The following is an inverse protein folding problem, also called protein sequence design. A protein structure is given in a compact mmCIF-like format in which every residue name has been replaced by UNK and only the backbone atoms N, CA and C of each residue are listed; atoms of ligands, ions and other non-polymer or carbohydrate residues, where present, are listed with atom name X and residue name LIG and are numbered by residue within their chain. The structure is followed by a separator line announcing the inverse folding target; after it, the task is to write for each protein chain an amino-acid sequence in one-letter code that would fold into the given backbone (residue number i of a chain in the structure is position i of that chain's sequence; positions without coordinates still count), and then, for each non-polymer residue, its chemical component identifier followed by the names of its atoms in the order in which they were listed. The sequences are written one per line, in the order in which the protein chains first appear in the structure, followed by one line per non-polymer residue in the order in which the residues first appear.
data_IF_802785485630
#
_entry.id   IF_802785485630
#
_cell.length_a   1.000
_cell.length_b   1.000
_cell.length_c   1.000
_cell.angle_alpha   90.00
_cell.angle_beta   90.00
_cell.angle_gamma   90.00
#
_symmetry.space_group_name_H-M   'P 1'
#
loop_
_entity.id
_entity.type
_entity.pdbx_description
1 polymer ?
#
# COMPACT_ATOMS: atom_id res chain seq x y z
N UNK A 1 -5.08 38.60 34.24
CA UNK A 1 -4.84 39.08 32.99
C UNK A 1 -3.25 37.39 32.65
N UNK A 2 -2.75 37.29 33.48
CA UNK A 2 -1.81 36.33 32.96
C UNK A 2 -2.28 34.73 32.85
N UNK A 3 -3.13 34.52 33.16
CA UNK A 3 -3.97 32.32 33.20
C UNK A 3 -4.22 32.07 31.69
N UNK A 4 -5.22 33.75 31.35
CA UNK A 4 -5.32 33.85 29.82
C UNK A 4 -4.27 33.40 28.62
N UNK A 5 -2.77 34.08 29.34
CA UNK A 5 -1.95 33.97 28.06
C UNK A 5 -1.37 33.17 28.29
N UNK A 6 -1.33 32.02 29.16
CA UNK A 6 -0.10 30.84 29.17
C UNK A 6 -1.47 29.83 28.91
N UNK A 7 -2.65 30.07 28.73
CA UNK A 7 -3.65 29.16 28.16
C UNK A 7 -3.34 29.10 26.65
N UNK A 8 -3.20 30.16 26.08
CA UNK A 8 -3.25 30.79 24.74
C UNK A 8 -1.10 30.47 24.20
N UNK A 9 -0.81 30.42 25.07
CA UNK A 9 0.78 29.57 24.58
C UNK A 9 0.77 28.50 24.61
N UNK A 10 -0.34 27.44 25.44
CA UNK A 10 -0.24 26.18 25.42
C UNK A 10 -0.85 25.62 24.50
N UNK A 11 -2.08 26.23 23.85
CA UNK A 11 -3.06 26.17 22.61
C UNK A 11 -1.81 26.62 21.24
N UNK A 12 -1.32 27.31 21.29
CA UNK A 12 -0.02 27.84 19.92
C UNK A 12 1.02 26.52 19.80
N UNK A 13 1.12 26.08 20.96
CA UNK A 13 2.62 25.20 21.04
C UNK A 13 1.64 23.35 20.29
N UNK A 14 0.72 23.06 20.92
CA UNK A 14 -0.43 21.90 20.40
C UNK A 14 -0.98 22.01 19.18
N UNK A 15 -0.98 23.36 18.37
CA UNK A 15 -1.03 23.39 16.71
C UNK A 15 -0.15 23.04 16.26
N UNK A 16 1.55 23.39 16.06
CA UNK A 16 2.93 23.35 15.99
C UNK A 16 2.81 21.76 15.40
N UNK A 17 2.61 21.06 16.55
CA UNK A 17 3.23 19.32 16.72
C UNK A 17 2.15 18.62 15.83
N UNK A 18 1.16 18.47 14.76
CA UNK A 18 0.67 17.83 13.65
C UNK A 18 1.40 17.68 12.20
N UNK A 19 2.43 18.36 12.03
CA UNK A 19 3.02 18.48 10.91
C UNK A 19 4.30 17.35 11.19
N UNK A 20 3.73 16.48 11.23
CA UNK A 20 5.10 15.22 11.04
C UNK A 20 5.41 15.00 9.26
N UNK A 21 6.42 15.41 9.24
CA UNK A 21 7.02 15.59 7.37
C UNK A 21 7.12 14.12 6.74
N UNK A 22 5.96 13.87 6.23
CA UNK A 22 5.72 12.74 5.49
C UNK A 22 6.22 12.84 4.40
N UNK A 23 7.62 12.91 4.77
CA UNK A 23 8.81 12.63 2.99
C UNK A 23 8.37 11.71 2.05
N UNK A 24 8.01 11.80 0.96
CA UNK A 24 7.60 10.73 -0.50
C UNK A 24 8.98 10.38 -0.97
N UNK A 25 9.69 9.70 -1.00
CA UNK A 25 11.21 9.23 -1.92
C UNK A 25 11.17 9.43 -3.25
N UNK A 26 11.64 10.09 -4.00
CA UNK A 26 11.78 10.15 -5.69
C UNK A 26 12.38 8.40 -5.62
N UNK A 27 11.89 8.46 -7.01
CA UNK A 27 12.45 7.00 -8.06
C UNK A 27 14.39 7.02 -7.52
N UNK A 28 14.60 8.21 -8.11
CA UNK A 28 16.25 8.14 -8.39
C UNK A 28 17.01 8.54 -7.02
N UNK A 29 16.18 8.56 -5.92
CA UNK A 29 16.62 8.56 -4.68
C UNK A 29 17.02 7.33 -3.68
N UNK A 30 16.08 6.02 -4.58
CA UNK A 30 16.22 5.07 -4.10
C UNK A 30 17.51 4.00 -4.77
N UNK A 31 18.10 3.58 -3.80
CA UNK A 31 19.78 3.01 -4.26
C UNK A 31 19.39 2.08 -5.70
N UNK A 32 19.91 1.93 -6.69
CA UNK A 32 19.76 1.36 -7.76
C UNK A 32 19.92 -0.20 -7.33
N UNK A 33 20.82 -0.91 -6.80
CA UNK A 33 21.28 -2.16 -6.10
C UNK A 33 20.19 -2.59 -5.22
N UNK A 34 19.23 -1.86 -4.86
CA UNK A 34 18.08 -2.30 -3.97
C UNK A 34 17.66 -3.57 -4.75
N UNK A 35 17.56 -4.41 -3.46
CA UNK A 35 16.36 -5.82 -3.92
C UNK A 35 15.04 -5.67 -3.54
N UNK A 36 14.55 -6.67 -4.15
CA UNK A 36 12.55 -6.22 -3.82
C UNK A 36 12.76 -6.28 -1.94
N UNK A 37 13.38 -7.53 -1.68
CA UNK A 37 13.44 -7.56 0.12
C UNK A 37 13.57 -6.09 0.40
N UNK A 38 14.39 -5.07 0.04
CA UNK A 38 15.03 -3.98 0.58
C UNK A 38 13.77 -2.89 0.55
N UNK A 39 13.16 -3.26 -0.79
CA UNK A 39 12.04 -2.09 -1.06
C UNK A 39 11.08 -2.84 -0.80
N UNK A 40 10.45 -3.97 -0.74
CA UNK A 40 9.65 -4.60 0.51
C UNK A 40 9.50 -3.89 1.89
N UNK A 41 10.71 -4.34 2.36
CA UNK A 41 10.76 -3.50 3.81
C UNK A 41 10.83 -1.96 3.75
N UNK A 42 11.54 -0.95 2.92
CA UNK A 42 11.46 0.28 3.33
C UNK A 42 10.02 0.65 3.09
N UNK A 43 9.01 0.13 1.95
CA UNK A 43 7.57 0.01 1.49
C UNK A 43 6.29 -0.54 2.91
N UNK A 44 7.30 -1.28 3.86
CA UNK A 44 6.49 -1.99 5.07
C UNK A 44 5.99 -0.61 6.38
N UNK A 45 8.04 -0.65 6.51
CA UNK A 45 8.64 0.95 7.29
C UNK A 45 7.34 2.47 6.72
N UNK A 46 7.33 2.58 5.33
CA UNK A 46 6.60 3.52 4.95
C UNK A 46 5.25 3.39 5.39
N UNK A 47 4.48 1.69 5.21
CA UNK A 47 3.02 1.81 5.71
C UNK A 47 2.90 1.80 7.06
N UNK A 48 3.30 1.57 7.95
CA UNK A 48 3.27 1.38 9.78
C UNK A 48 3.54 2.90 10.17
N UNK A 49 4.15 3.95 9.52
CA UNK A 49 3.96 5.39 9.50
C UNK A 49 3.41 5.57 9.05
N UNK A 50 1.61 5.29 8.45
CA UNK A 50 1.16 5.74 8.10
C UNK A 50 1.16 6.67 5.93
N UNK A 51 2.95 6.41 6.15
CA UNK A 51 2.97 7.21 4.77
C UNK A 51 2.80 5.83 3.59
N UNK A 52 1.60 5.90 3.23
CA UNK A 52 0.76 5.06 2.42
C UNK A 52 1.40 5.55 0.52
N UNK A 53 1.95 6.81 0.66
CA UNK A 53 2.15 7.36 -0.88
C UNK A 53 3.77 6.76 -0.78
N UNK A 54 4.45 6.96 -0.12
CA UNK A 54 6.22 6.19 0.06
C UNK A 54 5.79 4.68 -0.12
N UNK A 55 5.19 4.42 0.64
CA UNK A 55 4.42 3.01 0.60
C UNK A 55 4.29 2.64 -1.18
N UNK A 56 4.07 2.79 -1.48
CA UNK A 56 3.43 2.96 -3.07
C UNK A 56 4.47 2.90 -4.26
N UNK A 57 5.29 4.01 -3.87
CA UNK A 57 6.46 4.24 -4.59
C UNK A 57 7.36 2.99 -4.64
N UNK A 58 7.36 2.62 -3.35
CA UNK A 58 8.67 1.46 -3.44
C UNK A 58 7.90 0.52 -3.38
N UNK A 59 6.41 0.00 -3.30
CA UNK A 59 6.01 -0.86 -4.40
C UNK A 59 6.16 -1.21 -6.03
N UNK A 60 6.10 0.22 -6.46
CA UNK A 60 5.75 0.65 -8.14
C UNK A 60 7.12 0.69 -8.11
N UNK A 61 8.48 0.75 -7.74
CA UNK A 61 9.81 0.00 -7.95
C UNK A 61 10.02 -1.20 -8.47
N UNK A 62 9.24 -2.16 -6.92
CA UNK A 62 9.82 -3.62 -7.61
C UNK A 62 8.69 -3.91 -9.01
N UNK A 63 7.65 -3.28 -9.21
CA UNK A 63 6.64 -3.31 -10.39
C UNK A 63 7.89 -2.90 -11.91
N UNK A 64 8.61 -2.15 -11.40
CA UNK A 64 9.42 -1.41 -12.58
C UNK A 64 10.90 -2.23 -13.14
N UNK A 65 12.00 -2.63 -11.71
CA UNK A 65 12.90 -3.36 -11.77
C UNK A 65 12.80 -4.48 -11.41
N UNK A 66 12.19 -4.74 -11.42
CA UNK A 66 12.05 -6.64 -11.42
C UNK A 66 10.62 -7.19 -11.87
N UNK A 67 10.73 -6.62 -13.30
CA UNK A 67 8.88 -7.74 -14.06
C UNK A 67 8.98 -8.73 -14.58
N UNK A 68 10.11 -9.29 -14.46
CA UNK A 68 10.20 -10.88 -14.36
C UNK A 68 10.18 -12.02 -13.39
N UNK A 69 10.70 -10.89 -11.76
CA UNK A 69 9.86 -12.07 -10.97
C UNK A 69 8.68 -12.10 -10.57
N UNK A 70 7.77 -12.81 -10.56
CA UNK A 70 6.62 -12.67 -10.97
C UNK A 70 5.83 -12.85 -9.52
N UNK A 71 7.09 -13.29 -8.65
CA UNK A 71 6.24 -13.56 -6.89
C UNK A 71 6.84 -12.17 -6.36
N UNK A 72 7.75 -11.56 -6.67
CA UNK A 72 7.59 -10.32 -6.46
C UNK A 72 6.81 -9.40 -6.59
N UNK A 73 6.31 -9.13 -7.85
CA UNK A 73 5.55 -8.46 -8.85
C UNK A 73 3.99 -8.73 -8.29
N UNK A 74 3.51 -10.01 -7.78
CA UNK A 74 2.64 -10.24 -6.85
C UNK A 74 2.22 -9.74 -5.60
N UNK A 75 3.58 -10.10 -4.98
CA UNK A 75 3.45 -9.13 -3.63
C UNK A 75 3.00 -7.79 -3.88
N UNK A 76 4.19 -7.24 -4.43
CA UNK A 76 3.82 -5.74 -4.31
C UNK A 76 2.30 -5.27 -4.77
N UNK A 77 1.90 -5.71 -5.90
CA UNK A 77 0.53 -5.71 -6.19
C UNK A 77 -0.83 -5.84 -5.41
N UNK A 78 -0.89 -6.86 -4.62
CA UNK A 78 -1.28 -7.16 -3.82
C UNK A 78 -1.45 -5.87 -2.38
N UNK A 79 -0.08 -5.36 -2.06
CA UNK A 79 0.08 -4.65 -1.28
C UNK A 79 -0.62 -2.92 -1.66
N UNK A 80 -0.23 -2.99 -2.66
CA UNK A 80 -0.79 -1.57 -3.74
C UNK A 80 -2.42 -1.51 -3.29
N UNK A 81 -2.87 -2.97 -3.54
CA UNK A 81 -4.46 -2.88 -3.45
C UNK A 81 -4.51 -3.27 -2.42
N UNK A 82 -4.63 -3.41 -0.80
CA UNK A 82 -3.85 -3.37 0.12
C UNK A 82 -4.33 -2.11 0.73
N UNK A 83 -2.90 -0.86 0.47
CA UNK A 83 -2.83 0.27 0.43
C UNK A 83 -4.17 1.35 0.17
N UNK A 84 -5.01 0.88 -0.79
CA UNK A 84 -6.20 1.57 -1.50
C UNK A 84 -7.19 0.80 -0.61
N UNK A 85 -6.89 -0.02 -0.09
CA UNK A 85 -8.37 -0.88 0.98
C UNK A 85 -8.14 0.20 2.69
N UNK A 86 -6.63 0.92 2.62
CA UNK A 86 -7.01 1.55 3.55
C UNK A 86 -7.58 2.93 3.58
N UNK A 87 -7.30 3.57 2.50
CA UNK A 87 -7.79 5.09 1.98
C UNK A 87 -9.15 4.75 1.95
N UNK A 88 -9.89 3.64 1.93
CA UNK A 88 -11.56 3.35 1.36
C UNK A 88 -11.61 3.50 -0.33
N UNK A 89 -10.42 3.36 -1.04
CA UNK A 89 -10.59 3.40 -2.38
C UNK A 89 -10.71 1.66 -2.89
N UNK A 90 -12.02 1.46 -2.97
CA UNK A 90 -12.51 0.38 -3.04
C UNK A 90 -12.52 -0.19 -4.02
N UNK A 91 -12.57 0.95 -4.93
CA UNK A 91 -12.85 0.81 -6.95
C UNK A 91 -11.61 0.16 -7.31
N UNK A 92 -10.52 0.94 -7.10
CA UNK A 92 -9.15 0.72 -7.47
C UNK A 92 -8.80 -0.74 -6.58
N UNK A 93 -9.05 -0.43 -5.67
CA UNK A 93 -8.44 -1.79 -4.60
C UNK A 93 -8.98 -3.04 -5.61
N UNK A 94 -10.51 -3.14 -5.42
CA UNK A 94 -11.05 -4.39 -6.67
C UNK A 94 -10.68 -4.37 -8.45
N UNK A 95 -10.03 -3.73 -8.68
CA UNK A 95 -10.08 -3.54 -9.90
C UNK A 95 -8.03 -4.09 -9.84
N UNK A 96 -7.39 -4.32 -8.94
CA UNK A 96 -6.00 -4.92 -9.07
C UNK A 96 -6.29 -6.03 -8.21
N UNK A 97 -7.18 -6.83 -7.20
CA UNK A 97 -7.71 -8.15 -6.77
C UNK A 97 -7.98 -8.67 -8.01
N UNK A 98 -8.98 -7.88 -8.31
CA UNK A 98 -9.45 -8.90 -9.44
C UNK A 98 -8.28 -9.59 -11.07
N UNK A 99 -7.73 -8.67 -10.94
CA UNK A 99 -6.31 -8.98 -11.75
C UNK A 99 -5.49 -10.15 -11.35
N UNK A 100 -5.43 -9.62 -10.35
CA UNK A 100 -4.29 -10.76 -9.28
C UNK A 100 -4.96 -12.13 -8.94
N UNK A 101 -6.51 -12.33 -9.39
CA UNK A 101 -7.36 -13.20 -9.18
C UNK A 101 -7.56 -14.26 -10.18
N UNK A 102 -7.58 -13.50 -11.22
CA UNK A 102 -7.14 -13.69 -12.64
C UNK A 102 -5.45 -14.44 -13.01
N UNK A 103 -4.96 -13.97 -12.61
CA UNK A 103 -3.26 -13.98 -12.88
C UNK A 103 -3.05 -15.69 -11.94
N UNK A 104 -3.88 -15.96 -11.16
CA UNK A 104 -4.11 -17.13 -10.23
C UNK A 104 -4.82 -18.33 -10.65
N UNK A 105 -5.66 -18.08 -11.34
CA UNK A 105 -6.71 -18.80 -12.38
C UNK A 105 -5.90 -18.86 -13.44
N UNK A 106 -4.97 -18.49 -14.05
CA UNK A 106 -4.48 -18.97 -14.97
C UNK A 106 -3.12 -19.34 -15.14
N UNK A 107 -2.31 -19.70 -16.16
CA UNK A 107 -1.39 -20.65 -16.47
C UNK A 107 0.42 -20.39 -15.08
N UNK A 108 -0.08 -19.10 -14.93
CA UNK A 108 0.72 -18.31 -14.19
C UNK A 108 0.78 -19.11 -12.72
N UNK A 109 -0.31 -19.86 -12.56
CA UNK A 109 -0.42 -20.16 -10.78
C UNK A 109 0.36 -20.81 -10.07
N UNK A 110 1.17 -21.87 -10.94
CA UNK A 110 1.90 -23.07 -10.55
C UNK A 110 3.40 -22.19 -9.83
N UNK A 111 3.71 -20.79 -10.15
CA UNK A 111 5.14 -20.25 -9.90
C UNK A 111 4.86 -18.79 -8.85
N UNK A 112 3.66 -18.86 -8.51
CA UNK A 112 3.30 -17.64 -7.58
C UNK A 112 2.91 -18.53 -6.24
N UNK A 113 2.98 -17.47 -5.19
CA UNK A 113 3.24 -17.72 -4.09
C UNK A 113 1.71 -18.23 -3.22
N UNK A 114 0.95 -19.18 -2.83
CA UNK A 114 -0.17 -19.25 -2.27
C UNK A 114 -0.82 -18.62 -1.40
N UNK A 115 -0.19 -17.71 -0.50
CA UNK A 115 -0.60 -16.67 0.54
C UNK A 115 -1.28 -15.43 -0.40
N UNK A 116 -1.05 -14.91 -1.63
CA UNK A 116 -1.65 -14.06 -2.14
C UNK A 116 -2.64 -14.24 -2.26
N UNK A 117 -3.20 -15.44 -3.01
CA UNK A 117 -4.50 -15.84 -3.77
C UNK A 117 -5.73 -15.77 -2.80
N UNK A 118 -5.02 -16.18 -1.55
CA UNK A 118 -6.43 -16.15 -0.03
C UNK A 118 -6.64 -14.98 0.09
N UNK A 119 -5.31 -14.45 0.06
CA UNK A 119 -5.43 -12.66 1.04
C UNK A 119 -6.30 -12.30 -0.28
N UNK A 120 -6.11 -12.16 -1.68
CA UNK A 120 -6.16 -11.15 -2.40
C UNK A 120 -8.00 -11.71 -2.59
N UNK A 121 -8.37 -13.15 -2.51
CA UNK A 121 -9.96 -13.11 -2.56
C UNK A 121 -11.06 -12.46 -1.60
N UNK A 122 -9.93 -12.41 -0.08
CA UNK A 122 -11.13 -12.27 1.09
C UNK A 122 -10.80 -10.61 0.80
N UNK A 123 -10.08 -10.13 0.37
CA UNK A 123 -9.78 -8.27 0.20
C UNK A 123 -10.71 -8.01 -0.80
N UNK A 124 -10.85 -8.71 -2.24
CA UNK A 124 -11.57 -8.51 -3.40
C UNK A 124 -13.15 -8.93 -2.47
N UNK A 125 -13.78 -9.45 -2.12
CA UNK A 125 -14.85 -10.42 -1.28
C UNK A 125 -15.29 -8.34 -0.74
N UNK A 126 -14.91 -8.64 0.31
CA UNK A 126 -14.69 -6.83 0.88
C UNK A 126 -14.89 -5.71 -0.10
N UNK A 127 -13.98 -5.61 -1.43
CA UNK A 127 -14.33 -4.71 -2.24
C UNK A 127 -15.72 -4.76 -2.93
N UNK A 128 -15.50 -5.49 -3.00
CA UNK A 128 -17.31 -5.86 -3.68
C UNK A 128 -18.44 -5.56 -2.83
N UNK A 129 -18.55 -5.94 -1.28
CA UNK A 129 -19.35 -5.86 -0.50
C UNK A 129 -19.16 -4.05 -0.51
N UNK A 130 -18.75 -3.44 -0.32
CA UNK A 130 -18.54 -1.97 -0.66
C UNK A 130 -18.57 -1.44 -1.64
N UNK A 131 -18.58 -2.02 -2.61
CA UNK A 131 -19.20 -1.30 -4.27
C UNK A 131 -20.70 -1.65 -4.64
N UNK A 132 -20.93 -2.74 -3.39
CA UNK A 132 -22.56 -3.36 -3.54
C UNK A 132 -22.63 -4.15 -4.86
N UNK A 133 -21.42 -5.06 -5.78
CA UNK A 133 -21.60 -5.71 -6.66
C UNK A 133 -21.67 -7.15 -5.85
N UNK A 134 -22.79 -7.50 -7.03
CA UNK A 134 -22.68 -8.92 -6.80
C UNK A 134 -21.59 -9.68 -6.86
N UNK A 135 -20.78 -10.54 -6.16
CA UNK A 135 -19.84 -11.59 -5.89
C UNK A 135 -20.57 -12.88 -6.98
N UNK A 136 -19.61 -13.34 -7.78
CA UNK A 136 -20.58 -14.72 -8.55
C UNK A 136 -19.93 -16.02 -7.34
N UNK A 137 -20.45 -16.00 -7.21
CA UNK A 137 -20.32 -17.50 -5.53
C UNK A 137 -19.96 -18.66 -6.71
#
# INVERSE_FOLDING_TARGET
MKIKNIAYLCCMIMTMSLFSCMTVPRESEIPEDSSPADLTQKAQEAFDSGNYRAARVYYEVILKRFPTDESACIAAQYEIAHLHIKKHQWKAAYAILEKIIAQYEGPMAMHLPPDYYKLAKIDYARAAEKLRIKTKS
#
